data_IF_573011543064
#
_entry.id   IF_573011543064
#
_cell.length_a   1.000
_cell.length_b   1.000
_cell.length_c   1.000
_cell.angle_alpha   90.00
_cell.angle_beta   90.00
_cell.angle_gamma   90.00
#
_symmetry.space_group_name_H-M   'P 1'
#
loop_
_entity.id
_entity.type
_entity.pdbx_description
1 polymer ?
#
# COMPACT_ATOMS: atom_id res chain seq x y z
N UNK A 1 1.57 12.83 -20.55
CA UNK A 1 1.34 12.80 -18.60
C UNK A 1 0.86 11.71 -18.71
N UNK A 2 1.33 11.03 -17.12
CA UNK A 2 0.81 9.81 -16.33
C UNK A 2 -0.53 9.85 -16.98
N UNK A 3 -1.31 10.72 -16.78
CA UNK A 3 -3.06 10.34 -17.63
C UNK A 3 -3.20 9.84 -18.49
N UNK A 4 -2.05 10.11 -19.26
CA UNK A 4 -2.11 9.67 -21.35
C UNK A 4 -1.90 7.83 -21.16
N UNK A 5 -1.26 7.80 -19.94
CA UNK A 5 -0.50 6.32 -20.58
C UNK A 5 -1.45 5.96 -19.58
N UNK A 6 -1.97 6.03 -18.72
CA UNK A 6 -3.24 5.67 -18.44
C UNK A 6 -4.64 4.92 -19.30
N UNK A 7 -4.62 6.05 -20.54
CA UNK A 7 -5.94 6.16 -20.83
C UNK A 7 -5.67 5.02 -22.07
N UNK A 8 -4.31 4.90 -22.19
CA UNK A 8 -4.10 4.17 -23.67
C UNK A 8 -3.77 2.79 -23.21
N UNK A 9 -3.22 2.77 -21.78
CA UNK A 9 -3.28 1.48 -21.36
C UNK A 9 -4.44 0.55 -20.70
N UNK A 10 -4.89 1.33 -19.70
CA UNK A 10 -6.11 0.67 -19.36
C UNK A 10 -7.33 0.39 -20.34
N UNK A 11 -7.62 0.82 -21.27
CA UNK A 11 -8.61 0.01 -22.25
C UNK A 11 -8.22 -1.36 -22.98
N UNK A 12 -7.19 -1.09 -23.27
CA UNK A 12 -6.18 -1.91 -24.02
C UNK A 12 -6.13 -3.84 -22.94
N UNK A 13 -5.58 -3.39 -21.72
CA UNK A 13 -5.73 -4.17 -20.94
C UNK A 13 -7.28 -5.41 -20.38
N UNK A 14 -8.16 -4.30 -20.78
CA UNK A 14 -9.53 -4.55 -20.13
C UNK A 14 -10.18 -5.40 -21.50
N UNK A 15 -9.80 -5.20 -22.88
CA UNK A 15 -10.21 -5.78 -23.97
C UNK A 15 -9.65 -6.97 -23.98
N UNK A 16 -8.37 -6.97 -23.58
CA UNK A 16 -7.69 -8.47 -23.34
C UNK A 16 -7.91 -9.32 -22.19
N UNK A 17 -8.58 -9.00 -20.97
CA UNK A 17 -8.68 -9.66 -20.28
C UNK A 17 -9.62 -10.54 -20.03
N UNK A 18 -10.59 -10.12 -20.56
CA UNK A 18 -11.99 -10.86 -20.71
C UNK A 18 -12.19 -12.29 -21.58
N UNK A 19 -11.35 -12.11 -23.04
CA UNK A 19 -11.01 -13.15 -23.55
C UNK A 19 -10.02 -14.06 -23.29
N UNK A 20 -8.89 -13.71 -22.29
CA UNK A 20 -8.09 -14.28 -21.64
C UNK A 20 -8.89 -15.26 -20.48
N UNK A 21 -9.15 -14.67 -19.55
CA UNK A 21 -10.32 -15.11 -19.09
C UNK A 21 -11.17 -16.35 -19.27
N UNK A 22 -11.90 -16.60 -20.11
CA UNK A 22 -12.22 -17.22 -21.35
C UNK A 22 -11.92 -18.09 -21.69
N UNK A 23 -10.68 -17.73 -22.51
CA UNK A 23 -9.87 -18.96 -22.68
C UNK A 23 -9.03 -20.10 -21.34
N UNK A 24 -8.40 -19.73 -20.46
CA UNK A 24 -8.67 -20.39 -19.31
C UNK A 24 -9.29 -20.85 -18.76
N UNK A 25 -10.80 -20.89 -18.58
CA UNK A 25 -11.66 -21.55 -18.50
C UNK A 25 -12.21 -22.45 -19.82
N UNK A 26 -12.18 -22.22 -20.94
CA UNK A 26 -12.37 -23.17 -22.13
C UNK A 26 -11.05 -23.93 -22.45
N UNK A 27 -9.81 -23.73 -22.15
CA UNK A 27 -8.77 -24.42 -21.84
C UNK A 27 -8.87 -25.69 -20.49
N UNK A 28 -9.13 -25.39 -19.82
CA UNK A 28 -8.97 -26.51 -18.43
C UNK A 28 -10.43 -27.41 -19.18
N UNK A 29 -11.37 -26.78 -19.45
CA UNK A 29 -12.71 -27.41 -19.57
C UNK A 29 -12.65 -28.29 -20.74
N UNK A 30 -11.78 -28.33 -21.81
CA UNK A 30 -11.29 -28.99 -23.17
C UNK A 30 -9.75 -29.89 -22.64
N UNK A 31 -8.82 -28.97 -22.32
CA UNK A 31 -7.82 -29.98 -22.04
C UNK A 31 -7.06 -30.55 -21.15
N UNK A 32 -8.27 -30.08 -20.05
CA UNK A 32 -8.52 -30.84 -18.81
C UNK A 32 -6.66 -30.19 -17.92
N UNK A 33 -6.39 -30.25 -16.91
CA UNK A 33 -5.29 -29.14 -15.89
C UNK A 33 -3.92 -30.24 -16.04
N UNK A 34 -3.61 -31.20 -16.92
CA UNK A 34 -2.72 -31.78 -17.22
C UNK A 34 -1.96 -31.15 -17.99
N UNK A 35 -2.06 -30.25 -18.46
CA UNK A 35 -1.51 -29.65 -19.98
C UNK A 35 -0.56 -27.83 -19.98
N UNK A 36 0.19 -28.23 -20.54
CA UNK A 36 0.92 -26.97 -20.20
C UNK A 36 -0.24 -25.22 -20.67
N UNK A 37 -0.80 -25.74 -21.70
CA UNK A 37 -1.68 -24.36 -22.10
C UNK A 37 -2.74 -24.02 -21.63
N UNK A 38 -3.14 -24.47 -20.39
CA UNK A 38 -4.25 -23.81 -19.38
C UNK A 38 -3.10 -22.97 -18.30
N UNK A 39 -1.75 -23.44 -17.96
CA UNK A 39 -1.20 -22.61 -17.13
C UNK A 39 -0.57 -21.27 -17.66
N UNK A 40 -0.17 -21.82 -18.34
CA UNK A 40 1.02 -20.51 -19.45
C UNK A 40 -0.77 -19.18 -19.72
N UNK A 41 -1.76 -19.56 -19.76
CA UNK A 41 -2.99 -18.77 -19.90
C UNK A 41 -3.21 -17.97 -18.84
N UNK A 42 -3.24 -18.65 -17.64
CA UNK A 42 -2.89 -18.32 -16.46
C UNK A 42 -2.23 -17.14 -15.73
N UNK A 43 -0.75 -17.58 -16.09
CA UNK A 43 0.04 -16.66 -15.83
C UNK A 43 -0.32 -15.28 -16.57
N UNK A 44 -0.43 -15.25 -18.03
CA UNK A 44 -0.94 -14.44 -18.73
C UNK A 44 -2.05 -13.39 -18.17
N UNK A 45 -3.15 -14.20 -17.80
CA UNK A 45 -4.20 -13.44 -17.55
C UNK A 45 -4.31 -12.98 -15.58
N UNK A 46 -2.98 -13.62 -14.77
CA UNK A 46 -2.43 -13.06 -13.34
C UNK A 46 -1.62 -11.34 -14.27
N UNK A 47 -0.55 -11.47 -14.97
CA UNK A 47 -0.01 -10.44 -15.29
C UNK A 47 -1.36 -8.88 -15.74
N UNK A 48 -1.83 -9.74 -16.57
CA UNK A 48 -3.05 -8.68 -16.96
C UNK A 48 -3.96 -7.93 -15.78
N UNK A 49 -4.10 -8.63 -14.32
CA UNK A 49 -4.35 -8.13 -13.42
C UNK A 49 -4.01 -7.34 -12.43
N UNK A 50 -2.48 -7.74 -12.68
CA UNK A 50 -1.50 -6.83 -12.26
C UNK A 50 -0.80 -5.41 -12.75
N UNK A 51 -1.14 -5.34 -14.11
CA UNK A 51 -0.94 -4.38 -14.86
C UNK A 51 -1.72 -3.23 -14.75
N UNK A 52 -3.84 -3.79 -14.33
CA UNK A 52 -4.92 -3.22 -13.89
C UNK A 52 -4.51 -2.25 -12.76
N UNK A 53 -4.13 -3.83 -11.38
CA UNK A 53 -3.95 -2.37 -10.15
C UNK A 53 -2.68 -1.51 -9.97
N UNK A 54 -1.56 -1.83 -11.03
CA UNK A 54 0.04 -1.25 -10.55
C UNK A 54 -0.76 0.05 -11.38
N UNK A 55 -1.77 0.39 -12.43
CA UNK A 55 -2.09 1.36 -13.03
C UNK A 55 -2.68 2.47 -12.02
N UNK A 56 -3.58 1.55 -11.45
CA UNK A 56 -4.39 2.51 -10.30
C UNK A 56 -3.51 2.91 -9.27
N UNK A 57 -3.18 2.02 -8.59
CA UNK A 57 -2.13 2.43 -7.39
C UNK A 57 -0.70 3.17 -7.72
N UNK A 58 0.28 3.32 -9.02
CA UNK A 58 1.14 3.78 -9.28
C UNK A 58 0.83 5.31 -10.34
N UNK A 59 0.33 4.75 -11.75
CA UNK A 59 0.12 5.52 -12.47
C UNK A 59 -0.94 6.84 -11.95
N UNK A 60 -1.93 6.57 -11.69
CA UNK A 60 -3.19 7.35 -11.33
C UNK A 60 -3.10 8.37 -9.95
N UNK A 61 -2.13 7.88 -9.10
CA UNK A 61 -1.85 8.13 -7.76
C UNK A 61 -0.60 9.23 -8.52
N UNK A 62 -0.81 10.34 -8.46
CA UNK A 62 0.23 11.50 -8.59
C UNK A 62 0.83 11.54 -6.70
N UNK A 63 2.20 10.01 -6.51
CA UNK A 63 2.99 10.75 -5.45
C UNK A 63 3.44 11.66 -5.23
N UNK A 64 3.76 12.56 -6.16
CA UNK A 64 4.35 14.06 -6.04
C UNK A 64 3.36 15.37 -5.38
N UNK A 65 2.04 15.00 -5.36
CA UNK A 65 1.03 15.92 -5.17
C UNK A 65 1.31 16.51 -3.88
N UNK A 66 0.96 17.61 -3.47
CA UNK A 66 1.64 18.22 -1.65
C UNK A 66 -0.04 17.67 -0.92
N UNK A 67 -1.11 17.64 -1.43
CA UNK A 67 -2.56 17.28 -1.30
C UNK A 67 -2.15 15.85 -0.56
N UNK A 68 -1.36 15.13 -0.43
CA UNK A 68 -1.22 13.42 0.29
C UNK A 68 -0.64 14.04 1.97
N UNK A 69 -0.11 15.49 1.97
CA UNK A 69 0.73 15.34 2.82
C UNK A 69 -0.17 16.26 3.89
N UNK A 70 -0.44 15.41 4.97
CA UNK A 70 -1.74 16.36 5.81
C UNK A 70 -1.27 16.41 7.22
N UNK A 71 -1.31 17.58 7.63
CA UNK A 71 -0.91 17.23 8.84
C UNK A 71 -2.67 17.50 10.10
N UNK A 72 -2.08 16.42 11.28
CA UNK A 72 -2.87 15.66 12.22
C UNK A 72 -2.87 16.57 13.18
N UNK A 73 -3.44 17.07 14.19
CA UNK A 73 -4.17 17.28 15.42
C UNK A 73 -3.76 16.38 15.89
N UNK A 74 -3.64 16.29 17.70
CA UNK A 74 -3.83 15.63 18.70
C UNK A 74 -5.13 15.37 18.90
N UNK A 75 -6.07 14.51 18.78
CA UNK A 75 -8.13 14.19 19.20
C UNK A 75 -8.24 15.00 18.15
N UNK A 76 -8.17 15.74 17.74
CA UNK A 76 -9.23 16.48 16.12
C UNK A 76 -9.50 15.69 14.93
N UNK A 77 -10.33 15.12 14.70
CA UNK A 77 -10.80 14.91 13.54
C UNK A 77 -10.30 15.53 12.10
N UNK A 78 -9.42 15.08 11.39
CA UNK A 78 -9.07 15.69 9.71
C UNK A 78 -9.99 14.99 8.71
N UNK A 79 -10.69 15.63 8.13
CA UNK A 79 -11.20 14.68 7.18
C UNK A 79 -10.53 14.70 5.39
N UNK A 80 -10.18 13.56 5.02
CA UNK A 80 -9.82 14.06 3.66
C UNK A 80 -10.23 12.66 2.78
N UNK A 81 -10.85 12.97 1.73
CA UNK A 81 -11.66 12.57 1.16
C UNK A 81 -12.93 11.75 1.71
N UNK A 82 -13.25 10.03 1.83
CA UNK A 82 -14.38 9.84 2.37
C UNK A 82 -14.15 9.81 3.92
N UNK A 83 -12.71 9.95 4.24
CA UNK A 83 -12.34 9.34 5.72
C UNK A 83 -12.10 10.57 6.31
N UNK A 84 -11.73 9.93 7.93
CA UNK A 84 -11.44 10.93 9.32
C UNK A 84 -10.15 9.87 9.92
N UNK A 85 -9.47 11.22 9.79
CA UNK A 85 -8.04 10.43 10.81
C UNK A 85 -7.73 11.51 11.82
N UNK A 86 -7.68 10.13 13.00
CA UNK A 86 -7.21 11.03 14.40
C UNK A 86 -5.99 10.83 14.84
N UNK A 87 -4.98 11.92 15.27
CA UNK A 87 -3.81 11.49 15.69
C UNK A 87 -4.28 11.11 17.11
N UNK A 88 -3.63 10.18 17.74
CA UNK A 88 -3.74 9.94 19.04
C UNK A 88 -2.65 9.75 20.14
N UNK A 89 -1.99 9.30 19.52
CA UNK A 89 -0.37 9.68 20.31
C UNK A 89 0.59 9.08 19.85
N UNK A 90 2.09 9.76 19.88
CA UNK A 90 3.80 9.41 20.23
C UNK A 90 3.89 8.15 20.23
N UNK A 91 4.30 7.44 19.28
CA UNK A 91 5.35 6.24 20.14
C UNK A 91 6.66 6.00 20.01
N UNK A 92 6.95 5.54 21.63
CA UNK A 92 8.85 5.55 21.54
C UNK A 92 8.94 4.19 21.60
N UNK A 93 10.18 3.44 20.67
CA UNK A 93 10.24 2.00 21.16
C UNK A 93 11.86 1.88 21.43
N UNK A 94 12.19 1.65 22.19
CA UNK A 94 14.24 1.34 22.32
C UNK A 94 14.24 0.23 22.49
N UNK A 95 13.50 -1.09 22.42
CA UNK A 95 13.61 -2.47 22.32
C UNK A 95 13.24 -2.88 21.22
N UNK A 96 13.49 -2.72 19.74
CA UNK A 96 13.79 -3.42 18.95
C UNK A 96 14.18 -4.42 18.14
N UNK A 97 13.65 -5.48 17.45
CA UNK A 97 14.40 -6.64 17.24
C UNK A 97 15.06 -5.98 16.15
N UNK A 98 14.67 -4.85 15.35
CA UNK A 98 15.46 -4.25 14.01
C UNK A 98 15.84 -2.99 14.30
N UNK A 99 17.45 -2.32 14.16
CA UNK A 99 17.21 -0.87 14.65
C UNK A 99 16.82 -0.41 16.12
N UNK A 100 17.35 0.42 16.54
CA UNK A 100 18.04 0.91 17.85
C UNK A 100 16.68 1.57 18.48
N UNK A 101 16.58 2.44 17.89
CA UNK A 101 15.26 3.48 18.05
C UNK A 101 13.87 3.63 17.15
N UNK A 102 12.76 3.56 17.42
CA UNK A 102 11.72 3.75 16.49
C UNK A 102 10.91 4.94 17.85
N UNK A 103 10.26 5.70 15.95
CA UNK A 103 9.35 6.80 16.58
C UNK A 103 8.14 6.67 15.55
N UNK A 104 6.78 6.55 15.93
CA UNK A 104 5.98 6.06 15.09
C UNK A 104 4.87 6.90 16.20
N UNK A 105 3.49 7.10 15.21
CA UNK A 105 2.26 7.74 15.85
C UNK A 105 1.16 7.26 15.29
N UNK A 106 0.29 6.90 16.18
CA UNK A 106 -1.14 6.18 16.55
C UNK A 106 -2.14 7.28 15.67
N UNK A 107 -2.43 6.67 14.94
CA UNK A 107 -3.32 7.05 14.05
C UNK A 107 -5.13 6.21 13.68
N UNK A 108 -6.04 6.83 14.26
CA UNK A 108 -7.26 5.68 14.00
C UNK A 108 -8.07 6.60 13.09
N UNK A 109 -8.86 5.36 12.31
CA UNK A 109 -9.01 5.61 11.00
C UNK A 109 -10.89 5.76 10.97
N UNK A 110 -10.84 6.43 10.38
CA UNK A 110 -13.12 6.32 10.80
C UNK A 110 -13.39 6.48 9.28
N UNK A 111 -14.72 6.06 9.11
CA UNK A 111 -14.91 6.05 7.47
C UNK A 111 -16.97 6.18 8.56
N UNK A 112 -17.73 7.44 7.91
CA UNK A 112 -18.92 7.79 7.74
C UNK A 112 -19.09 7.12 9.66
N UNK A 113 -18.07 8.01 10.23
CA UNK A 113 -18.10 8.14 11.91
C UNK A 113 -18.05 6.52 12.90
N UNK A 114 -17.69 5.57 11.94
CA UNK A 114 -17.33 4.46 12.41
C UNK A 114 -15.76 4.27 12.24
N UNK A 115 -15.25 3.85 13.48
CA UNK A 115 -13.63 3.21 13.23
C UNK A 115 -13.71 2.36 12.63
N UNK A 116 -12.87 2.24 11.66
CA UNK A 116 -12.60 0.67 10.61
C UNK A 116 -11.02 0.72 10.95
N UNK A 117 -10.21 1.31 11.51
CA UNK A 117 -8.72 0.70 12.02
C UNK A 117 -8.03 1.78 12.79
N UNK A 118 -6.94 1.17 13.04
CA UNK A 118 -5.71 2.13 13.68
C UNK A 118 -4.27 1.68 13.09
N UNK A 119 -3.42 2.87 12.88
CA UNK A 119 -2.33 2.40 12.20
C UNK A 119 -1.32 2.87 12.77
N UNK A 120 -0.27 2.74 12.63
CA UNK A 120 1.69 3.31 13.26
C UNK A 120 2.61 3.54 12.21
N UNK A 121 2.19 3.97 11.29
CA UNK A 121 3.36 4.56 10.72
C UNK A 121 4.49 5.70 11.69
N UNK A 122 6.07 4.78 11.37
CA UNK A 122 6.89 5.67 11.74
C UNK A 122 8.44 5.70 11.10
N UNK A 123 9.54 5.89 11.75
CA UNK A 123 10.57 5.64 11.39
C UNK A 123 11.74 4.93 12.30
N UNK A 124 12.55 3.82 11.89
CA UNK A 124 13.66 3.23 12.42
C UNK A 124 15.23 4.14 12.34
N UNK A 125 15.32 4.19 13.57
CA UNK A 125 16.89 5.09 13.76
C UNK A 125 17.67 3.93 13.64
N UNK A 126 19.19 4.19 13.24
CA UNK A 126 20.08 2.95 13.81
C UNK A 126 21.49 3.98 13.85
N UNK A 127 21.65 4.03 15.55
CA UNK A 127 22.98 4.50 16.09
C UNK A 127 23.78 4.12 15.17
N UNK A 128 24.22 2.94 14.76
CA UNK A 128 25.38 2.69 14.01
C UNK A 128 25.86 3.11 12.83
N UNK A 129 24.54 3.81 12.24
CA UNK A 129 24.84 4.13 10.21
C UNK A 129 24.15 5.34 10.50
N UNK A 130 25.01 6.01 9.69
CA UNK A 130 25.35 7.53 9.19
C UNK A 130 23.92 7.83 8.63
N UNK A 131 23.59 6.96 8.00
CA UNK A 131 22.32 6.77 7.06
C UNK A 131 21.07 7.47 7.39
N UNK A 132 19.79 7.91 7.01
CA UNK A 132 18.77 8.35 7.14
C UNK A 132 17.92 7.27 7.97
N UNK A 133 16.98 7.72 9.31
CA UNK A 133 16.01 6.76 9.63
C UNK A 133 15.01 5.80 8.33
N UNK A 134 14.74 4.62 8.89
CA UNK A 134 14.13 4.41 7.68
C UNK A 134 12.82 4.41 8.17
N UNK A 135 12.00 4.50 7.06
CA UNK A 135 10.69 5.11 6.94
C UNK A 135 10.13 3.46 7.30
N UNK A 136 9.34 3.17 8.56
CA UNK A 136 8.23 2.11 8.81
C UNK A 136 6.46 2.47 8.20
N UNK A 137 6.13 2.02 7.08
CA UNK A 137 5.19 2.50 6.26
C UNK A 137 3.94 1.60 6.81
N UNK A 138 3.20 2.16 7.75
CA UNK A 138 1.56 1.05 8.01
C UNK A 138 0.76 1.44 6.59
N UNK A 139 -0.26 0.25 7.25
CA UNK A 139 -1.12 0.04 6.01
C UNK A 139 -2.36 -0.46 6.47
N UNK A 140 -3.59 0.12 5.96
CA UNK A 140 -5.25 -0.04 6.15
C UNK A 140 -5.71 -0.96 4.88
N UNK A 141 -5.61 -2.22 5.09
CA UNK A 141 -6.48 -2.72 4.37
C UNK A 141 -7.42 -3.51 4.04
N UNK A 142 -8.24 -2.50 2.62
CA UNK A 142 -10.05 -2.68 2.66
C UNK A 142 -10.03 -3.72 1.49
N UNK A 143 -11.66 -3.97 1.50
CA UNK A 143 -11.64 -4.83 0.29
C UNK A 143 -11.94 -4.17 -0.90
N UNK A 144 -11.79 -2.20 -1.23
CA UNK A 144 -11.51 -2.14 -2.25
C UNK A 144 -10.36 -1.95 -2.71
N UNK A 145 -9.35 -1.82 -1.76
CA UNK A 145 -8.01 -0.80 -2.09
C UNK A 145 -7.76 -0.72 -0.97
N UNK A 146 -5.83 -0.26 -0.52
CA UNK A 146 -4.98 -0.14 0.91
C UNK A 146 -5.63 1.54 0.83
N UNK A 147 -5.27 1.93 1.90
CA UNK A 147 -4.72 3.22 2.49
C UNK A 147 -3.11 2.87 3.01
N UNK A 148 -2.31 3.76 2.33
CA UNK A 148 -0.75 3.77 3.07
C UNK A 148 -0.46 4.77 3.45
N UNK A 149 -0.11 4.84 4.87
CA UNK A 149 0.58 6.28 5.94
C UNK A 149 1.92 5.78 5.93
N UNK A 150 2.80 6.92 5.73
CA UNK A 150 3.74 7.30 6.35
C UNK A 150 4.22 8.47 6.95
N UNK A 151 5.02 8.10 7.33
CA UNK A 151 5.38 9.46 8.89
C UNK A 151 6.08 10.34 8.01
N UNK A 152 5.84 11.52 8.02
CA UNK A 152 6.53 12.74 7.44
C UNK A 152 8.41 13.04 8.29
N UNK A 153 9.44 12.38 7.35
CA UNK A 153 10.29 12.33 8.80
C UNK A 153 11.84 13.35 8.44
N UNK A 154 11.01 14.47 7.61
CA UNK A 154 11.21 16.00 7.71
C UNK A 154 10.89 16.46 8.77
N UNK A 155 10.05 15.91 9.45
CA UNK A 155 9.92 16.66 10.89
C UNK A 155 10.43 15.94 11.85
N UNK A 156 10.75 15.11 11.76
CA UNK A 156 11.78 13.90 12.77
C UNK A 156 12.44 14.63 14.07
N UNK A 157 13.42 15.40 13.98
CA UNK A 157 14.31 15.66 14.12
C UNK A 157 13.37 17.16 15.34
N UNK A 158 12.57 17.67 14.52
CA UNK A 158 12.32 18.82 15.67
C UNK A 158 11.27 18.07 16.44
N UNK A 159 10.43 16.66 16.35
CA UNK A 159 9.59 15.98 16.89
C UNK A 159 10.37 15.64 17.80
N UNK A 160 11.26 14.41 18.25
CA UNK A 160 12.38 14.00 18.84
C UNK A 160 12.81 14.80 19.95
N UNK A 161 13.15 16.12 19.53
CA UNK A 161 13.84 17.45 20.57
C UNK A 161 12.38 17.38 21.22
N UNK A 162 11.18 17.93 20.82
CA UNK A 162 9.95 18.12 21.80
C UNK A 162 10.20 16.96 22.69
N UNK A 163 10.24 15.54 22.16
CA UNK A 163 9.59 14.82 22.96
C UNK A 163 10.60 14.62 24.01
N UNK A 164 12.05 15.21 23.47
CA UNK A 164 13.04 14.91 24.73
C UNK A 164 12.57 15.66 26.09
N UNK A 165 12.31 17.14 25.42
CA UNK A 165 12.31 18.64 26.22
C UNK A 165 10.98 18.48 27.03
N UNK A 166 9.93 18.16 26.23
CA UNK A 166 8.72 18.36 26.94
C UNK A 166 7.84 16.85 27.36
N UNK A 167 8.71 15.93 26.72
CA UNK A 167 7.64 14.39 26.41
C UNK A 167 6.60 14.36 25.78
N UNK A 168 6.41 12.75 25.34
CA UNK A 168 5.05 12.61 24.51
C UNK A 168 4.19 13.31 24.23
N UNK A 169 3.62 13.65 25.03
CA UNK A 169 2.17 14.32 25.43
C UNK A 169 2.45 15.87 24.66
N UNK A 170 3.83 16.72 24.56
CA UNK A 170 3.76 18.01 24.18
C UNK A 170 3.60 17.63 22.68
N UNK A 171 3.90 16.53 22.11
CA UNK A 171 3.30 16.53 20.25
C UNK A 171 1.96 16.85 20.19
N UNK A 172 1.83 17.84 19.50
CA UNK A 172 -0.09 18.14 19.44
C UNK A 172 -0.36 17.89 18.06
N UNK A 173 0.68 18.15 17.08
CA UNK A 173 0.61 17.97 15.26
C UNK A 173 1.91 17.19 15.14
N UNK A 174 1.25 16.85 13.67
CA UNK A 174 2.29 15.69 13.39
C UNK A 174 1.84 15.79 11.59
N UNK A 175 2.66 15.47 10.93
CA UNK A 175 2.80 15.55 9.57
C UNK A 175 2.79 13.92 9.03
N UNK A 176 1.65 13.44 8.47
CA UNK A 176 1.67 11.84 7.79
C UNK A 176 1.51 12.28 5.79
N UNK A 177 2.31 11.18 4.97
CA UNK A 177 1.51 11.17 4.21
C UNK A 177 0.45 10.18 3.89
N UNK A 178 -0.27 10.25 3.10
CA UNK A 178 -1.68 9.44 2.99
C UNK A 178 -1.65 9.26 1.46
N UNK A 179 -1.61 7.81 1.26
CA UNK A 179 -2.22 7.34 -0.05
C UNK A 179 -3.33 6.61 0.04
N UNK A 180 -4.44 6.88 -0.52
CA UNK A 180 -5.56 5.51 -1.57
C UNK A 180 -5.13 5.17 -2.66
N UNK A 181 -4.77 3.74 -2.37
CA UNK A 181 -4.67 3.21 -3.07
C UNK A 181 -6.09 2.32 -3.54
N UNK A 182 -6.37 2.69 -4.52
CA UNK A 182 -7.82 1.77 -5.26
C UNK A 182 -7.25 0.74 -5.75
N UNK A 183 -7.86 -0.59 -5.68
CA UNK A 183 -7.63 -1.77 -6.76
C UNK A 183 -6.25 -2.34 -6.00
N UNK A 184 -5.64 -1.90 -5.00
CA UNK A 184 -4.41 -2.21 -5.26
C UNK A 184 -4.54 -3.54 -4.75
N UNK A 185 -5.72 -4.71 -4.08
CA UNK A 185 -5.33 -6.16 -4.39
C UNK A 185 -5.09 -6.53 -5.50
N UNK A 186 -5.93 -6.07 -6.69
CA UNK A 186 -5.65 -6.95 -7.85
C UNK A 186 -4.29 -6.60 -8.40
N UNK A 187 -3.23 -6.04 -8.01
CA UNK A 187 -1.77 -6.10 -7.72
C UNK A 187 -0.91 -7.72 -7.38
N UNK A 188 -1.96 -7.76 -5.43
CA UNK A 188 -1.43 -8.89 -4.90
C UNK A 188 -2.31 -10.29 -5.70
N UNK A 189 -3.70 -9.97 -6.43
CA UNK A 189 -4.08 -11.19 -6.81
C UNK A 189 -3.93 -11.68 -8.27
N UNK A 190 -2.93 -10.56 -9.26
CA UNK A 190 -2.30 -11.15 -10.21
C UNK A 190 -1.43 -11.73 -9.81
N UNK A 191 -0.26 -11.16 -8.90
CA UNK A 191 0.93 -11.72 -8.90
C UNK A 191 0.60 -13.11 -8.21
N UNK A 192 -0.22 -13.60 -7.29
CA UNK A 192 -0.51 -14.74 -6.52
C UNK A 192 -1.01 -15.25 -7.49
N UNK A 193 -2.07 -15.13 -8.87
CA UNK A 193 -2.13 -16.25 -10.20
C UNK A 193 -1.19 -16.14 -10.71
N UNK A 194 -0.24 -15.31 -11.14
CA UNK A 194 1.31 -15.50 -11.92
C UNK A 194 2.09 -17.07 -11.39
N UNK A 195 1.78 -16.47 -9.72
CA UNK A 195 2.88 -17.74 -9.08
C UNK A 195 2.17 -18.88 -8.94
N UNK A 196 0.71 -18.86 -8.94
CA UNK A 196 0.28 -19.95 -9.01
C UNK A 196 -0.03 -20.43 -10.79
N UNK A 197 0.26 -20.08 -11.55
CA UNK A 197 0.36 -20.19 -13.10
C UNK A 197 1.64 -20.86 -13.42
N UNK A 198 3.02 -20.17 -12.64
CA UNK A 198 4.74 -20.92 -12.79
C UNK A 198 4.62 -22.05 -11.90
N UNK A 199 3.94 -21.89 -11.02
CA UNK A 199 3.97 -23.22 -10.42
C UNK A 199 3.68 -24.47 -11.12
N UNK A 200 2.51 -24.06 -11.17
CA UNK A 200 1.50 -25.40 -12.11
C UNK A 200 2.69 -25.73 -13.53
N UNK A 201 3.14 -24.70 -14.05
CA UNK A 201 3.93 -24.89 -15.22
C UNK A 201 5.18 -25.68 -14.84
N UNK A 202 6.26 -25.59 -13.70
CA UNK A 202 6.80 -26.33 -13.52
C UNK A 202 6.62 -27.89 -12.66
N UNK A 203 4.93 -28.30 -12.54
CA UNK A 203 4.91 -29.12 -11.70
C UNK A 203 4.56 -30.15 -13.07
N UNK A 204 4.30 -29.85 -14.58
CA UNK A 204 3.85 -30.08 -15.86
C UNK A 204 5.15 -30.81 -16.52
N UNK A 205 6.05 -29.97 -16.40
CA UNK A 205 7.70 -30.26 -17.17
C UNK A 205 8.79 -30.81 -16.50
N UNK A 206 7.81 -31.35 -15.02
CA UNK A 206 9.04 -32.53 -14.53
C UNK A 206 8.30 -34.20 -14.58
#
# INVERSE_FOLDING_TARGET
SRGTIAWLVLPSVLVAIVPMGAEVVRRVQTSGVKKIAPAAHLVHFGLLLLLIGHVFTTVLVDRGDASHRITLVRGEYVEVGDYEYVFEEIVLDDDLEVGDRYVGAVISVYEDGEKIGTVQPGLIGFDSSPNPPRSEVDTLVRSHGDIVFIFDGSQSSSMMQQVQSDGEESVQRMRVIIYDLPASHLVWAGWAIMMIGMAWLTVLDA
#
